data_IF_175765977051
#
_entry.id   IF_175765977051
#
_cell.length_a   1.000
_cell.length_b   1.000
_cell.length_c   1.000
_cell.angle_alpha   90.00
_cell.angle_beta   90.00
_cell.angle_gamma   90.00
#
_symmetry.space_group_name_H-M   'P 1'
#
loop_
_entity.id
_entity.type
_entity.pdbx_description
1 polymer ?
#
# COMPACT_ATOMS: atom_id res chain seq x y z
N UNK A 1 -4.58 15.66 -12.70
CA UNK A 1 -2.80 16.44 -12.91
C UNK A 1 -2.92 17.19 -11.22
N UNK A 2 -2.15 16.93 -10.47
CA UNK A 2 -2.19 16.92 -8.96
C UNK A 2 -1.80 18.07 -8.50
N UNK A 3 -1.11 19.08 -6.84
CA UNK A 3 -0.91 19.55 -6.68
C UNK A 3 0.71 19.00 -6.72
N UNK A 4 1.54 19.79 -7.40
CA UNK A 4 2.86 19.20 -7.06
C UNK A 4 3.77 20.34 -7.96
N UNK A 5 4.66 20.91 -6.79
CA UNK A 5 5.74 21.61 -7.29
C UNK A 5 6.12 22.24 -5.77
N UNK A 6 7.88 22.16 -5.78
CA UNK A 6 8.40 23.01 -5.33
C UNK A 6 8.60 22.60 -3.64
N UNK A 7 9.59 22.08 -3.07
CA UNK A 7 10.23 21.67 -1.95
C UNK A 7 9.10 21.41 -0.71
N UNK A 8 7.43 20.70 -1.37
CA UNK A 8 6.70 20.14 -0.01
C UNK A 8 6.86 18.34 -0.32
N UNK A 9 6.88 18.54 1.24
CA UNK A 9 7.04 16.81 1.08
C UNK A 9 6.04 16.42 0.82
N UNK A 10 5.35 15.17 -0.28
CA UNK A 10 4.72 14.65 -0.33
C UNK A 10 4.91 13.02 -0.75
N UNK A 11 4.20 12.29 0.30
CA UNK A 11 3.93 11.13 0.14
C UNK A 11 2.43 11.13 -0.06
N UNK A 12 2.76 9.65 -0.93
CA UNK A 12 1.12 8.96 -1.31
C UNK A 12 0.61 8.55 0.04
N UNK A 13 -0.97 8.45 0.35
CA UNK A 13 -1.60 7.65 1.10
C UNK A 13 -1.80 6.53 0.84
N UNK A 14 -1.13 6.26 -0.56
CA UNK A 14 -0.92 4.56 -0.25
C UNK A 14 0.08 4.28 0.69
N UNK A 15 -0.40 3.60 2.06
CA UNK A 15 0.22 2.66 2.64
C UNK A 15 0.65 1.54 1.71
N UNK A 16 2.11 2.13 1.19
CA UNK A 16 3.20 1.50 0.25
C UNK A 16 4.19 0.87 1.57
N UNK A 17 3.51 0.01 2.13
CA UNK A 17 4.75 -0.63 3.36
C UNK A 17 6.01 -1.35 2.49
N UNK A 18 7.37 -1.13 2.59
CA UNK A 18 8.33 -2.06 2.37
C UNK A 18 8.76 -2.96 2.95
N UNK A 19 8.70 -4.34 3.24
CA UNK A 19 9.31 -5.42 3.93
C UNK A 19 10.71 -5.91 3.46
N UNK A 20 11.70 -5.89 4.13
CA UNK A 20 12.91 -6.60 4.25
C UNK A 20 12.84 -7.78 5.11
N UNK A 21 13.68 -8.70 4.58
CA UNK A 21 14.25 -10.07 5.68
C UNK A 21 15.72 -9.15 5.85
N UNK A 22 15.55 -8.87 7.13
CA UNK A 22 16.82 -8.70 7.92
C UNK A 22 17.80 -9.31 8.08
N UNK A 23 18.09 -11.04 8.10
CA UNK A 23 18.81 -12.02 8.30
C UNK A 23 19.56 -12.59 7.29
N UNK A 24 20.44 -11.74 6.59
CA UNK A 24 21.08 -12.16 5.00
C UNK A 24 22.68 -12.45 5.23
N UNK A 25 22.29 -12.92 4.26
CA UNK A 25 22.15 -14.07 3.57
C UNK A 25 20.67 -15.36 4.55
N UNK A 26 19.81 -15.26 4.03
CA UNK A 26 18.88 -16.17 5.13
C UNK A 26 18.95 -17.47 4.28
N UNK A 27 19.06 -18.25 5.06
CA UNK A 27 19.31 -19.92 4.87
C UNK A 27 18.19 -20.39 5.17
N UNK A 28 17.67 -21.70 4.27
CA UNK A 28 16.41 -22.23 4.79
C UNK A 28 17.10 -23.54 3.96
N UNK A 29 16.75 -24.32 5.10
CA UNK A 29 17.23 -25.79 4.80
C UNK A 29 15.41 -26.76 5.24
N UNK A 30 15.42 -27.44 4.14
CA UNK A 30 13.76 -27.97 4.41
C UNK A 30 13.05 -27.02 4.99
N UNK A 31 12.89 -25.71 5.00
CA UNK A 31 11.73 -25.00 5.78
C UNK A 31 11.48 -23.64 4.61
N UNK A 32 11.36 -22.67 5.92
CA UNK A 32 10.98 -21.38 5.10
C UNK A 32 11.34 -19.91 5.91
N UNK A 33 11.22 -19.31 5.14
CA UNK A 33 11.18 -17.76 5.86
C UNK A 33 10.41 -16.92 5.70
N UNK A 34 9.45 -16.05 6.13
CA UNK A 34 8.21 -15.40 6.48
C UNK A 34 8.49 -14.18 6.48
N UNK A 35 7.55 -13.36 5.76
CA UNK A 35 6.92 -11.97 6.17
C UNK A 35 5.57 -11.99 6.34
N UNK A 36 5.45 -11.23 7.30
CA UNK A 36 4.05 -10.69 7.71
C UNK A 36 3.72 -9.39 6.99
N UNK A 37 2.91 -9.65 6.13
CA UNK A 37 2.15 -8.04 5.20
C UNK A 37 0.77 -7.28 5.50
N UNK A 38 -0.07 -8.08 5.99
CA UNK A 38 -1.05 -7.36 6.81
C UNK A 38 -1.98 -8.37 7.63
N UNK A 39 -2.50 -7.81 8.78
CA UNK A 39 -3.76 -8.03 9.31
C UNK A 39 -5.12 -8.66 9.07
N UNK A 40 -5.64 -9.28 9.53
CA UNK A 40 -6.39 -10.00 8.81
C UNK A 40 -7.52 -8.68 8.65
N UNK A 41 -8.42 -8.89 7.63
CA UNK A 41 -9.28 -7.95 7.83
C UNK A 41 -9.03 -6.22 7.01
N UNK A 42 -8.02 -6.31 6.78
CA UNK A 42 -7.59 -5.09 5.90
C UNK A 42 -7.40 -6.09 4.45
N UNK A 43 -7.45 -4.97 3.42
CA UNK A 43 -7.94 -4.77 2.19
C UNK A 43 -6.53 -4.41 1.08
N UNK A 44 -5.96 -5.35 0.56
CA UNK A 44 -4.98 -5.47 -0.78
C UNK A 44 -5.08 -4.35 -2.24
N UNK A 45 -4.67 -3.42 -2.38
CA UNK A 45 -4.52 -3.13 -3.88
C UNK A 45 -3.86 -3.48 -4.67
N UNK A 46 -2.39 -3.51 -4.06
CA UNK A 46 -1.44 -4.46 -4.62
C UNK A 46 -0.67 -4.86 -3.80
N UNK A 47 0.40 -6.01 -4.49
CA UNK A 47 1.01 -7.12 -3.43
C UNK A 47 2.54 -6.98 -4.56
N UNK A 48 3.52 -6.84 -4.52
CA UNK A 48 5.22 -7.06 -5.09
C UNK A 48 5.92 -8.02 -4.17
N UNK A 49 6.68 -9.09 -4.51
CA UNK A 49 7.43 -9.90 -3.66
C UNK A 49 8.31 -10.31 -4.68
N UNK A 50 9.79 -10.15 -4.14
CA UNK A 50 11.13 -10.57 -4.44
C UNK A 50 11.84 -10.96 -3.96
N UNK A 51 12.11 -12.33 -4.50
CA UNK A 51 13.43 -12.88 -3.83
C UNK A 51 14.26 -13.34 -4.60
N UNK A 52 15.55 -13.42 -4.24
CA UNK A 52 16.73 -13.44 -4.77
C UNK A 52 17.46 -14.76 -4.26
N UNK A 53 17.46 -16.00 -4.61
CA UNK A 53 18.46 -17.38 -4.02
C UNK A 53 19.34 -18.25 -4.77
N UNK A 54 19.54 -18.99 -3.93
CA UNK A 54 20.74 -19.78 -4.50
C UNK A 54 20.53 -21.08 -3.70
N UNK A 55 20.32 -22.40 -4.86
CA UNK A 55 20.16 -23.59 -4.63
C UNK A 55 21.47 -24.47 -4.50
N UNK A 56 21.64 -24.87 -3.47
CA UNK A 56 22.80 -25.85 -3.15
C UNK A 56 23.02 -26.66 -3.62
N UNK A 57 22.09 -27.53 -4.49
CA UNK A 57 21.97 -29.15 -4.66
C UNK A 57 21.07 -29.08 -6.09
N UNK A 58 21.86 -29.12 -6.93
CA UNK A 58 20.80 -28.92 -8.29
C UNK A 58 21.47 -30.57 -9.12
N UNK A 59 21.09 -31.23 -8.57
CA UNK A 59 22.16 -32.59 -9.24
C UNK A 59 21.63 -33.35 -10.36
N UNK A 60 22.70 -33.39 -11.29
CA UNK A 60 21.84 -34.04 -12.74
C UNK A 60 21.79 -35.54 -12.45
N UNK A 61 20.55 -35.67 -12.94
CA UNK A 61 19.91 -36.97 -13.34
C UNK A 61 19.04 -37.31 -13.97
N UNK A 62 18.41 -38.15 -14.31
CA UNK A 62 17.32 -38.18 -15.15
C UNK A 62 15.55 -38.16 -14.90
N UNK A 63 15.37 -36.46 -15.52
CA UNK A 63 13.65 -36.26 -14.62
C UNK A 63 14.10 -34.94 -13.90
N UNK A 64 13.60 -34.60 -12.75
CA UNK A 64 13.33 -33.25 -12.29
C UNK A 64 14.33 -33.17 -10.83
N UNK A 65 15.10 -32.45 -10.67
CA UNK A 65 16.11 -32.39 -9.38
C UNK A 65 15.12 -32.67 -8.07
N UNK A 66 15.76 -33.42 -7.07
CA UNK A 66 14.95 -33.65 -5.53
C UNK A 66 15.04 -32.64 -4.80
N UNK A 67 15.57 -31.28 -5.41
CA UNK A 67 16.01 -30.28 -4.96
C UNK A 67 14.99 -29.24 -5.68
N UNK A 68 14.34 -28.02 -4.97
CA UNK A 68 13.30 -27.22 -5.83
C UNK A 68 13.14 -26.28 -4.23
N UNK A 69 13.00 -25.10 -4.40
CA UNK A 69 12.04 -23.85 -3.96
C UNK A 69 11.12 -22.75 -4.29
N UNK A 70 10.66 -22.49 -3.51
CA UNK A 70 9.33 -21.35 -3.99
C UNK A 70 9.37 -20.22 -3.00
N UNK A 71 8.07 -19.52 -3.72
CA UNK A 71 7.59 -18.55 -2.93
C UNK A 71 5.85 -18.79 -2.53
N UNK A 72 5.48 -18.39 -1.41
CA UNK A 72 4.10 -18.78 -1.08
C UNK A 72 3.87 -17.66 -0.60
N UNK A 73 2.56 -17.13 -1.39
CA UNK A 73 1.33 -16.11 -0.76
C UNK A 73 0.19 -16.90 0.24
N UNK A 74 -0.06 -16.26 1.35
CA UNK A 74 -0.92 -17.08 2.32
C UNK A 74 -1.93 -16.59 3.17
N UNK A 75 -3.52 -16.94 3.35
CA UNK A 75 -4.06 -16.36 3.87
C UNK A 75 -4.85 -17.92 5.00
N UNK A 76 -5.65 -17.59 5.96
CA UNK A 76 -5.70 -18.39 7.13
C UNK A 76 -7.07 -19.12 5.49
N UNK A 77 -5.89 -20.76 5.68
CA UNK A 77 -6.84 -22.00 5.11
C UNK A 77 -6.92 -21.85 3.52
N UNK A 78 -5.98 -20.32 3.18
CA UNK A 78 -5.99 -20.44 1.47
C UNK A 78 -4.61 -20.06 1.29
N UNK A 79 -3.47 -20.43 0.41
CA UNK A 79 -2.54 -20.80 -0.20
C UNK A 79 -2.17 -20.74 -1.82
N UNK A 80 -1.06 -19.89 -2.04
CA UNK A 80 -1.02 -20.17 -3.73
C UNK A 80 0.92 -20.53 -3.48
N UNK A 81 0.82 -21.36 -4.25
CA UNK A 81 2.84 -21.57 -4.17
C UNK A 81 3.16 -21.31 -5.74
N UNK A 82 3.89 -20.46 -5.66
CA UNK A 82 5.00 -20.47 -6.82
C UNK A 82 6.12 -21.08 -7.07
N UNK A 83 6.72 -22.35 -7.39
CA UNK A 83 7.73 -23.14 -7.07
C UNK A 83 9.03 -22.96 -8.28
N UNK A 84 9.96 -23.35 -8.40
CA UNK A 84 11.12 -23.55 -9.62
C UNK A 84 11.52 -24.39 -9.19
N UNK A 85 11.45 -25.65 -10.12
CA UNK A 85 12.32 -26.65 -9.65
C UNK A 85 12.92 -26.59 -11.31
N UNK A 86 14.38 -27.63 -11.23
CA UNK A 86 15.02 -27.67 -12.36
C UNK A 86 15.28 -29.16 -12.53
N UNK A 87 15.66 -29.55 -14.06
CA UNK A 87 15.68 -30.97 -14.11
C UNK A 87 16.30 -31.45 -15.29
N UNK A 88 16.76 -32.08 -15.91
CA UNK A 88 17.03 -32.62 -17.26
C UNK A 88 16.09 -33.55 -18.10
N UNK A 89 15.90 -32.90 -19.29
CA UNK A 89 15.25 -33.99 -20.36
C UNK A 89 15.40 -35.36 -20.42
N UNK A 90 16.55 -35.76 -20.93
CA UNK A 90 17.04 -36.82 -21.55
C UNK A 90 18.68 -37.12 -20.69
N UNK A 91 18.51 -37.09 -19.48
CA UNK A 91 19.55 -37.41 -19.06
C UNK A 91 20.86 -38.15 -19.51
N UNK A 92 22.28 -38.26 -19.82
CA UNK A 92 23.12 -38.84 -20.70
C UNK A 92 22.68 -39.14 -21.77
N UNK A 93 21.63 -38.61 -22.59
CA UNK A 93 21.64 -38.63 -23.99
C UNK A 93 22.20 -37.46 -24.71
N UNK A 94 22.49 -37.78 -26.00
CA UNK A 94 22.72 -36.35 -27.17
C UNK A 94 21.80 -34.99 -26.99
N UNK A 95 20.54 -35.37 -26.79
CA UNK A 95 19.62 -34.68 -26.56
C UNK A 95 19.65 -34.03 -25.34
N UNK A 96 20.31 -34.08 -24.27
CA UNK A 96 19.99 -33.58 -22.69
C UNK A 96 20.28 -32.44 -22.89
N UNK A 97 18.99 -32.02 -21.97
CA UNK A 97 19.08 -30.12 -22.06
C UNK A 97 18.46 -30.12 -20.49
N UNK A 98 19.14 -29.39 -19.92
CA UNK A 98 18.76 -28.62 -18.89
C UNK A 98 17.58 -27.97 -18.28
N UNK A 99 16.34 -28.15 -17.58
CA UNK A 99 15.38 -27.31 -17.87
C UNK A 99 14.69 -26.56 -16.25
N UNK A 100 14.20 -25.96 -16.71
CA UNK A 100 13.73 -25.23 -15.68
C UNK A 100 12.25 -25.12 -15.59
N UNK A 101 11.41 -25.58 -14.47
CA UNK A 101 9.83 -25.75 -14.55
C UNK A 101 9.16 -24.31 -13.37
N UNK A 102 8.13 -23.80 -13.74
CA UNK A 102 7.49 -23.04 -13.24
C UNK A 102 6.61 -23.34 -13.07
N UNK A 103 5.76 -23.84 -11.77
CA UNK A 103 4.79 -24.32 -11.31
C UNK A 103 4.23 -23.49 -10.47
N UNK A 104 2.82 -23.55 -10.56
CA UNK A 104 1.46 -22.53 -9.50
C UNK A 104 0.49 -23.48 -9.20
N UNK A 105 0.69 -23.62 -7.62
CA UNK A 105 -0.25 -24.54 -6.83
C UNK A 105 -0.79 -23.50 -5.98
N UNK A 106 -2.63 -24.32 -5.87
CA UNK A 106 -3.66 -23.13 -5.39
C UNK A 106 -3.90 -24.26 -4.04
N UNK A 107 -4.06 -24.40 -3.22
CA UNK A 107 -3.81 -25.14 -1.99
C UNK A 107 -3.51 -26.70 -2.66
N UNK A 108 -2.41 -26.75 -2.40
CA UNK A 108 -1.61 -27.80 -3.36
C UNK A 108 -2.25 -28.66 -4.37
N UNK A 109 -3.07 -27.82 -5.52
CA UNK A 109 -3.75 -28.10 -6.62
C UNK A 109 -2.89 -27.29 -7.46
N UNK A 110 -2.22 -27.91 -8.68
CA UNK A 110 -1.78 -27.53 -9.49
C UNK A 110 -2.64 -27.03 -10.24
N UNK A 111 -2.25 -24.97 -10.34
CA UNK A 111 -3.36 -24.41 -11.40
C UNK A 111 -2.57 -24.06 -12.78
N UNK A 112 -1.12 -24.07 -12.64
CA UNK A 112 -0.50 -23.57 -13.80
C UNK A 112 0.89 -24.07 -14.21
N UNK A 113 1.62 -25.09 -14.79
CA UNK A 113 3.24 -25.16 -14.83
C UNK A 113 3.46 -24.41 -16.41
N UNK A 114 4.35 -24.61 -16.57
CA UNK A 114 5.49 -24.27 -17.63
C UNK A 114 7.16 -24.57 -17.53
N UNK A 115 7.32 -25.05 -18.70
CA UNK A 115 8.86 -24.89 -19.30
C UNK A 115 9.21 -23.48 -19.32
N UNK A 116 10.33 -22.98 -18.61
CA UNK A 116 10.76 -21.70 -18.58
C UNK A 116 11.99 -21.38 -19.02
N UNK A 117 12.69 -20.75 -19.69
CA UNK A 117 14.15 -20.42 -20.11
C UNK A 117 14.73 -18.88 -19.06
N UNK A 118 16.16 -18.81 -19.00
CA UNK A 118 17.13 -17.30 -18.68
C UNK A 118 17.18 -17.77 -17.27
N UNK A 119 16.78 -19.18 -16.39
CA UNK A 119 17.42 -19.61 -15.06
C UNK A 119 18.94 -20.24 -15.16
N UNK A 120 19.99 -20.03 -14.13
CA UNK A 120 20.87 -20.54 -13.50
C UNK A 120 20.34 -22.06 -13.46
N UNK A 121 20.81 -22.85 -13.98
CA UNK A 121 20.78 -24.52 -13.48
C UNK A 121 21.90 -25.16 -12.92
N UNK A 122 23.02 -24.12 -13.09
CA UNK A 122 23.90 -24.35 -12.12
C UNK A 122 23.98 -24.82 -10.80
N UNK A 123 24.79 -25.52 -9.52
CA UNK A 123 24.39 -25.49 -8.75
C UNK A 123 25.00 -24.55 -7.59
N UNK A 124 24.33 -24.04 -6.88
CA UNK A 124 24.53 -22.48 -6.40
C UNK A 124 24.37 -21.10 -7.41
N UNK A 125 23.76 -21.39 -8.09
CA UNK A 125 23.33 -20.46 -9.17
C UNK A 125 22.30 -19.77 -8.73
N UNK A 126 22.50 -18.12 -8.62
CA UNK A 126 21.69 -17.02 -8.86
C UNK A 126 20.08 -17.13 -9.46
N UNK A 127 19.27 -17.21 -8.70
CA UNK A 127 18.03 -17.42 -9.54
C UNK A 127 17.22 -16.29 -8.73
N UNK A 128 16.02 -15.27 -9.59
CA UNK A 128 15.31 -14.66 -8.66
C UNK A 128 13.73 -14.92 -9.56
N UNK A 129 12.84 -14.58 -8.64
CA UNK A 129 11.21 -14.94 -8.75
C UNK A 129 10.71 -13.78 -7.66
N UNK A 130 10.00 -13.61 -9.15
CA UNK A 130 8.73 -12.36 -8.15
C UNK A 130 7.72 -12.62 -8.71
N UNK A 131 6.85 -12.37 -7.69
CA UNK A 131 5.24 -12.17 -7.81
C UNK A 131 4.67 -10.79 -7.37
N UNK A 132 3.88 -10.73 -8.58
CA UNK A 132 3.21 -9.66 -8.26
C UNK A 132 1.57 -9.71 -8.77
N UNK A 133 1.18 -9.33 -7.21
CA UNK A 133 -0.54 -9.99 -7.49
C UNK A 133 -1.36 -7.76 -7.41
N UNK A 134 -1.75 -7.79 -8.46
CA UNK A 134 -2.55 -6.28 -8.41
C UNK A 134 -4.25 -6.90 -9.93
N UNK A 135 -5.02 -6.40 -8.87
CA UNK A 135 -6.80 -6.11 -9.51
C UNK A 135 -6.95 -7.93 -9.59
N UNK A 136 -6.65 -8.80 -8.90
CA UNK A 136 -6.75 -10.39 -9.01
C UNK A 136 -5.93 -11.13 -10.29
N UNK A 137 -5.00 -10.42 -10.40
CA UNK A 137 -4.14 -11.37 -11.19
C UNK A 137 -3.12 -11.41 -10.52
N UNK A 138 -2.42 -12.83 -10.24
CA UNK A 138 -0.78 -12.92 -9.95
C UNK A 138 -0.04 -13.13 -10.98
N UNK A 139 0.75 -12.23 -11.07
CA UNK A 139 1.87 -11.90 -12.52
C UNK A 139 3.77 -12.90 -11.53
N UNK A 140 3.86 -13.81 -12.00
CA UNK A 140 5.25 -14.14 -12.16
C UNK A 140 6.08 -14.22 -12.90
N UNK A 141 7.34 -13.29 -12.79
CA UNK A 141 8.54 -13.40 -13.23
C UNK A 141 9.22 -13.81 -13.10
N UNK A 142 10.75 -13.86 -12.89
CA UNK A 142 11.47 -14.82 -13.28
C UNK A 142 13.27 -14.80 -13.89
N UNK A 143 14.10 -15.27 -13.28
CA UNK A 143 15.20 -15.41 -14.49
C UNK A 143 16.66 -15.88 -13.22
N UNK A 144 17.62 -15.80 -13.55
CA UNK A 144 19.41 -15.83 -13.36
C UNK A 144 19.93 -14.46 -13.56
N UNK A 145 19.69 -13.93 -14.28
CA UNK A 145 20.60 -12.68 -15.21
C UNK A 145 19.82 -11.45 -15.16
N UNK A 146 18.06 -11.87 -15.92
CA UNK A 146 17.28 -11.04 -16.54
C UNK A 146 15.89 -11.26 -15.21
N UNK A 147 14.88 -10.62 -14.60
CA UNK A 147 13.93 -11.22 -14.35
C UNK A 147 12.95 -10.86 -15.95
N UNK A 148 12.46 -12.03 -16.15
CA UNK A 148 11.47 -12.10 -17.27
C UNK A 148 10.00 -12.52 -16.94
N UNK A 149 8.83 -11.81 -17.40
CA UNK A 149 7.44 -12.52 -17.46
C UNK A 149 7.52 -13.53 -17.97
N UNK A 150 6.60 -14.67 -16.97
CA UNK A 150 6.78 -15.86 -17.30
C UNK A 150 5.41 -16.46 -17.68
N UNK A 151 4.38 -16.12 -16.39
CA UNK A 151 2.82 -16.65 -16.61
C UNK A 151 2.26 -14.93 -15.94
N UNK A 152 0.87 -15.03 -16.12
CA UNK A 152 -0.17 -14.46 -15.58
C UNK A 152 -1.54 -15.50 -15.10
N UNK A 153 -1.38 -15.26 -13.89
CA UNK A 153 -3.12 -16.16 -14.00
C UNK A 153 -4.18 -15.40 -12.97
N UNK A 154 -5.36 -15.48 -12.99
CA UNK A 154 -6.48 -15.04 -11.98
C UNK A 154 -6.07 -16.35 -10.76
N UNK A 155 -6.19 -15.14 -9.31
CA UNK A 155 -6.27 -15.09 -8.61
C UNK A 155 -8.01 -15.66 -7.96
N UNK A 156 -8.43 -16.59 -6.83
CA UNK A 156 -9.59 -16.76 -6.44
C UNK A 156 -10.00 -15.34 -6.25
N UNK A 157 -11.54 -15.09 -6.07
CA UNK A 157 -11.73 -13.67 -5.54
C UNK A 157 -11.76 -13.49 -3.83
N UNK A 158 -11.32 -12.36 -3.39
CA UNK A 158 -11.03 -12.58 -2.51
C UNK A 158 -10.43 -12.78 -1.47
N UNK A 159 -9.08 -13.38 -2.27
CA UNK A 159 -7.89 -14.03 -2.29
C UNK A 159 -7.27 -12.27 -1.47
N UNK A 160 -6.73 -12.70 -0.49
CA UNK A 160 -5.82 -11.83 0.43
C UNK A 160 -4.67 -11.93 0.88
N UNK A 161 -3.51 -12.04 0.73
CA UNK A 161 -2.19 -12.87 1.23
C UNK A 161 -1.75 -12.13 2.39
N UNK A 162 -1.67 -12.38 3.82
CA UNK A 162 -1.70 -11.87 4.54
C UNK A 162 0.26 -12.17 5.17
N UNK A 163 0.51 -13.07 4.25
CA UNK A 163 2.07 -13.64 4.71
C UNK A 163 2.37 -14.00 3.16
N UNK A 164 4.07 -13.56 3.18
CA UNK A 164 4.79 -14.42 1.85
C UNK A 164 5.97 -14.95 2.54
N UNK A 165 6.27 -16.18 2.30
CA UNK A 165 7.08 -17.05 2.77
C UNK A 165 7.36 -17.65 1.21
N UNK A 166 9.61 -17.59 1.65
CA UNK A 166 10.46 -18.30 1.06
C UNK A 166 10.62 -19.38 1.17
N UNK A 167 10.27 -20.70 0.56
CA UNK A 167 10.44 -22.14 1.22
C UNK A 167 11.83 -22.79 0.20
N UNK A 168 12.09 -24.03 1.03
CA UNK A 168 13.20 -24.96 0.11
C UNK A 168 12.74 -26.42 0.50
N UNK A 169 12.86 -27.04 -0.68
CA UNK A 169 12.99 -28.73 -0.27
C UNK A 169 14.66 -28.76 -0.82
N UNK A 170 15.48 -29.38 -0.30
CA UNK A 170 17.37 -28.89 0.21
C UNK A 170 17.95 -27.55 0.46
N UNK A 171 18.86 -27.17 0.33
CA UNK A 171 19.52 -26.06 1.19
C UNK A 171 19.34 -24.74 0.13
N UNK A 172 19.10 -23.60 0.86
CA UNK A 172 18.61 -22.70 -0.07
C UNK A 172 19.13 -21.17 0.42
N UNK A 173 20.60 -20.52 -0.11
CA UNK A 173 20.60 -19.32 0.68
C UNK A 173 19.75 -18.06 -0.35
N UNK A 174 19.58 -17.32 0.36
CA UNK A 174 18.34 -16.08 -0.12
C UNK A 174 18.92 -14.74 0.65
N UNK A 175 19.65 -14.20 -0.59
CA UNK A 175 20.39 -12.96 0.02
C UNK A 175 19.12 -11.91 -0.42
N UNK A 176 18.25 -11.63 -0.78
CA UNK A 176 17.17 -11.08 -1.13
C UNK A 176 15.62 -11.44 -0.88
N UNK A 177 15.26 -11.20 -0.37
CA UNK A 177 13.46 -11.55 0.03
C UNK A 177 13.29 -9.76 0.71
N UNK A 178 11.95 -9.91 -0.18
CA UNK A 178 11.36 -8.10 0.23
C UNK A 178 10.02 -8.77 -0.56
N UNK A 179 9.09 -7.45 0.21
CA UNK A 179 7.67 -7.28 -0.21
C UNK A 179 7.56 -6.25 -0.30
N UNK A 180 6.55 -5.74 -1.21
CA UNK A 180 6.07 -4.17 -1.00
C UNK A 180 4.06 -4.57 -1.45
N UNK A 181 3.91 -3.78 -0.57
CA UNK A 181 2.50 -4.21 -0.22
C UNK A 181 1.62 -2.49 -0.38
N UNK A 182 0.49 -2.54 -1.04
CA UNK A 182 -0.13 -1.09 -0.89
C UNK A 182 -1.80 -1.67 -0.89
N UNK A 183 -2.39 -0.29 -0.29
CA UNK A 183 -3.53 -0.74 0.53
C UNK A 183 -4.50 0.48 -0.02
N UNK A 184 -6.11 0.19 -0.34
CA UNK A 184 -6.90 1.10 -0.99
C UNK A 184 -6.70 2.65 -0.09
N UNK A 185 -6.69 3.50 -0.69
CA UNK A 185 -6.52 4.85 0.28
C UNK A 185 -7.72 4.96 0.71
N UNK A 186 -9.23 4.05 0.52
CA UNK A 186 -10.24 4.39 1.45
C UNK A 186 -10.19 4.14 2.58
N UNK A 187 -9.44 2.51 2.95
CA UNK A 187 -9.47 2.14 4.06
C UNK A 187 -8.13 2.39 5.01
N UNK A 188 -7.44 3.30 4.68
CA UNK A 188 -6.21 3.75 4.84
C UNK A 188 -6.63 4.87 6.02
N UNK A 189 -7.56 5.90 5.05
CA UNK A 189 -8.01 6.87 5.31
C UNK A 189 -9.18 6.59 5.87
N UNK A 190 -9.99 5.53 6.46
CA UNK A 190 -11.53 5.46 7.08
C UNK A 190 -10.87 6.18 8.84
N UNK A 191 -11.78 6.71 9.13
CA UNK A 191 -11.56 7.06 10.20
C UNK A 191 -12.66 6.55 11.13
N UNK A 192 -12.93 6.38 12.37
CA UNK A 192 -14.10 5.87 13.11
C UNK A 192 -15.40 6.53 13.13
N UNK A 193 -15.72 7.59 12.67
CA UNK A 193 -16.32 8.45 12.81
C UNK A 193 -18.04 8.14 11.82
N UNK A 194 -19.05 8.30 12.32
CA UNK A 194 -20.17 8.34 11.57
C UNK A 194 -20.31 10.16 11.18
N UNK A 195 -21.57 10.45 10.30
CA UNK A 195 -21.82 11.07 10.14
C UNK A 195 -23.05 11.46 11.84
N UNK A 196 -23.46 10.67 11.96
CA UNK A 196 -24.53 10.79 13.59
C UNK A 196 -23.69 10.69 14.31
N UNK A 197 -22.33 10.13 14.68
CA UNK A 197 -21.53 10.58 16.05
C UNK A 197 -20.85 11.88 15.79
N UNK A 198 -20.53 12.33 14.55
CA UNK A 198 -20.10 13.59 14.48
C UNK A 198 -21.89 14.99 14.97
N UNK A 199 -22.43 14.70 14.61
CA UNK A 199 -23.47 15.46 14.72
C UNK A 199 -24.30 15.58 15.98
N UNK A 200 -23.73 14.75 16.92
CA UNK A 200 -24.32 14.01 18.13
C UNK A 200 -22.98 14.50 19.31
N UNK A 201 -22.05 14.52 18.71
CA UNK A 201 -20.65 15.33 19.07
C UNK A 201 -20.82 16.95 19.13
N UNK A 202 -20.93 17.25 17.85
CA UNK A 202 -20.64 18.82 17.93
C UNK A 202 -22.27 19.40 18.82
N UNK A 203 -23.16 18.42 19.00
CA UNK A 203 -23.84 19.13 19.73
C UNK A 203 -24.11 19.53 21.32
N UNK A 204 -22.90 18.56 21.83
CA UNK A 204 -22.63 18.50 23.33
C UNK A 204 -21.31 19.12 23.62
N UNK A 205 -20.45 19.76 21.97
CA UNK A 205 -19.21 20.00 22.00
C UNK A 205 -19.20 21.67 22.48
N UNK A 206 -18.58 22.55 23.39
CA UNK A 206 -18.28 23.88 23.57
C UNK A 206 -16.77 24.60 22.65
N UNK A 207 -16.27 23.48 22.24
CA UNK A 207 -15.09 23.67 21.60
C UNK A 207 -15.68 24.53 19.89
N UNK A 208 -14.69 25.86 19.89
CA UNK A 208 -15.40 26.69 19.08
C UNK A 208 -14.28 26.06 17.42
N UNK A 209 -13.67 25.59 17.67
CA UNK A 209 -12.93 24.72 16.27
C UNK A 209 -13.76 23.26 15.93
N UNK A 210 -14.56 22.64 16.78
CA UNK A 210 -15.35 21.49 16.07
C UNK A 210 -16.36 21.95 15.62
N UNK A 211 -16.72 21.44 14.53
CA UNK A 211 -17.74 21.75 14.16
C UNK A 211 -17.52 20.99 12.33
N UNK A 212 -18.93 21.21 11.62
CA UNK A 212 -19.18 21.08 10.04
C UNK A 212 -18.59 22.62 9.34
N UNK A 213 -17.72 22.71 8.59
CA UNK A 213 -16.88 23.35 7.64
C UNK A 213 -17.50 23.39 6.00
N UNK A 214 -17.82 24.49 5.75
CA UNK A 214 -18.15 24.28 4.41
C UNK A 214 -17.24 25.61 3.44
N UNK A 215 -17.22 24.68 1.86
CA UNK A 215 -16.37 26.01 1.48
C UNK A 215 -16.90 26.92 1.32
N UNK A 216 -16.18 28.36 1.11
CA UNK A 216 -16.49 29.80 1.50
C UNK A 216 -15.87 29.74 0.04
N UNK A 217 -14.52 30.38 0.28
CA UNK A 217 -14.47 30.93 -1.12
C UNK A 217 -12.72 30.44 -1.29
N UNK A 218 -12.09 30.81 -2.46
CA UNK A 218 -10.29 30.59 -2.53
C UNK A 218 -9.53 32.23 -3.03
N UNK A 219 -8.20 32.09 -2.46
CA UNK A 219 -7.60 32.93 -3.38
C UNK A 219 -6.42 32.20 -3.92
N UNK A 220 -6.14 31.59 -4.76
CA UNK A 220 -5.21 30.91 -6.18
C UNK A 220 -5.28 31.50 -6.82
N UNK A 221 -4.33 30.56 -7.90
CA UNK A 221 -3.67 30.95 -9.03
C UNK A 221 -3.91 29.29 -9.44
N UNK A 222 -4.91 28.76 -10.46
CA UNK A 222 -5.54 27.45 -10.61
C UNK A 222 -4.80 27.08 -11.86
N UNK A 223 -3.40 27.79 -12.36
CA UNK A 223 -2.35 27.12 -13.32
C UNK A 223 -1.08 26.33 -12.19
N UNK A 224 -1.13 26.84 -11.01
CA UNK A 224 -0.14 26.59 -9.74
C UNK A 224 -1.07 25.57 -8.80
N UNK A 225 -2.50 25.59 -8.27
CA UNK A 225 -3.32 24.48 -7.64
C UNK A 225 -4.46 24.58 -7.89
N UNK A 226 -5.31 23.35 -8.30
CA UNK A 226 -6.55 23.48 -8.78
C UNK A 226 -7.41 22.74 -7.46
N UNK A 227 -8.46 23.32 -7.21
CA UNK A 227 -9.01 22.96 -5.93
C UNK A 227 -9.79 21.26 -6.42
N UNK A 228 -9.48 20.55 -5.44
CA UNK A 228 -10.23 19.04 -5.73
C UNK A 228 -11.63 18.95 -5.35
N UNK A 229 -12.46 19.96 -4.97
CA UNK A 229 -13.48 20.16 -4.23
C UNK A 229 -14.14 21.05 -3.89
N UNK A 230 -15.59 21.65 -3.58
CA UNK A 230 -16.02 22.23 -2.80
C UNK A 230 -16.37 21.37 -1.69
N UNK A 231 -15.51 21.69 -0.75
CA UNK A 231 -15.72 20.40 0.57
C UNK A 231 -16.19 20.76 1.59
N UNK A 232 -17.46 19.88 2.13
CA UNK A 232 -17.73 19.95 3.26
C UNK A 232 -17.08 19.25 4.37
N UNK A 233 -16.26 19.66 5.39
CA UNK A 233 -15.62 18.84 6.51
C UNK A 233 -16.04 19.05 7.83
N UNK A 234 -16.13 18.00 8.29
CA UNK A 234 -15.85 18.01 9.62
C UNK A 234 -14.49 18.08 10.71
N UNK A 235 -14.46 19.19 11.23
CA UNK A 235 -13.28 19.36 12.28
C UNK A 235 -12.94 18.76 14.02
N UNK A 236 -13.02 17.79 14.10
CA UNK A 236 -13.03 17.29 14.95
C UNK A 236 -11.78 16.50 16.00
N UNK A 237 -11.96 16.79 17.59
CA UNK A 237 -10.66 16.75 18.24
C UNK A 237 -10.61 15.06 18.56
N UNK A 238 -9.23 15.28 18.39
CA UNK A 238 -8.40 13.56 18.84
C UNK A 238 -8.83 13.44 20.31
N UNK A 239 -9.32 12.67 20.88
CA UNK A 239 -9.29 12.33 22.35
C UNK A 239 -9.09 13.19 23.45
N UNK A 240 -9.83 13.20 24.48
CA UNK A 240 -9.82 14.46 25.16
C UNK A 240 -8.19 14.28 26.32
N UNK A 241 -7.85 12.98 26.56
CA UNK A 241 -6.27 12.96 26.96
C UNK A 241 -5.13 12.65 26.56
N UNK A 242 -5.11 13.52 24.50
CA UNK A 242 -4.25 13.63 24.00
C UNK A 242 -3.67 14.80 24.13
N UNK A 243 -2.58 15.22 23.08
CA UNK A 243 -2.18 16.41 23.02
C UNK A 243 -3.39 16.80 22.02
N UNK A 244 -3.69 18.14 22.01
CA UNK A 244 -4.93 19.13 21.50
C UNK A 244 -4.79 19.07 20.43
N UNK A 245 -5.40 18.19 19.27
CA UNK A 245 -5.14 18.26 17.78
C UNK A 245 -6.47 17.55 17.15
N UNK A 246 -6.43 17.96 16.38
CA UNK A 246 -8.02 18.19 15.73
C UNK A 246 -7.92 16.55 13.93
N UNK A 247 -8.65 15.96 13.42
CA UNK A 247 -9.03 15.18 12.43
C UNK A 247 -9.46 16.43 11.64
N UNK A 248 -9.51 16.45 10.55
CA UNK A 248 -10.17 16.98 9.41
C UNK A 248 -10.85 15.96 8.75
N UNK A 249 -12.14 15.70 8.57
CA UNK A 249 -12.92 14.33 8.15
C UNK A 249 -13.40 14.97 6.59
N UNK A 250 -13.46 14.48 5.89
CA UNK A 250 -13.91 14.39 4.48
C UNK A 250 -15.55 13.76 4.67
N UNK A 251 -16.33 15.28 4.65
CA UNK A 251 -17.93 14.52 4.77
C UNK A 251 -18.53 14.51 3.04
N UNK A 252 -18.43 15.33 2.39
CA UNK A 252 -18.80 15.81 0.94
C UNK A 252 -17.88 16.66 0.15
N UNK A 253 -18.59 16.64 -1.35
CA UNK A 253 -18.15 17.75 -2.08
C UNK A 253 -16.48 17.70 -3.15
N UNK A 254 -15.79 16.39 -2.88
CA UNK A 254 -14.75 16.16 -3.66
C UNK A 254 -15.67 16.08 -5.46
N UNK A 255 -14.81 16.81 -6.43
CA UNK A 255 -14.69 16.62 -7.17
C UNK A 255 -14.03 16.32 -8.63
N UNK A 256 -12.71 16.04 -8.09
CA UNK A 256 -11.74 15.76 -8.61
C UNK A 256 -11.57 13.90 -7.74
N UNK A 257 -11.42 12.97 -8.21
CA UNK A 257 -11.28 11.71 -7.38
C UNK A 257 -12.28 11.25 -6.65
N UNK A 258 -14.02 12.07 -7.21
CA UNK A 258 -15.22 11.96 -5.81
C UNK A 258 -15.46 10.82 -5.80
N UNK A 259 -15.37 9.84 -7.15
CA UNK A 259 -15.87 8.82 -6.92
C UNK A 259 -15.07 7.83 -5.77
N UNK A 260 -13.65 7.92 -5.97
CA UNK A 260 -12.37 7.14 -4.96
C UNK A 260 -13.45 7.81 -3.22
N UNK A 261 -13.33 8.96 -3.15
CA UNK A 261 -13.48 10.29 -2.14
C UNK A 261 -14.75 9.48 -1.31
N UNK A 262 -14.98 8.61 -0.29
CA UNK A 262 -15.83 8.46 0.48
C UNK A 262 -16.14 9.09 1.71
N UNK A 263 -17.47 9.50 2.40
CA UNK A 263 -17.63 10.12 3.49
C UNK A 263 -16.80 9.46 4.32
N UNK A 264 -16.23 10.40 5.69
CA UNK A 264 -15.64 9.28 6.83
C UNK A 264 -14.32 9.54 6.52
N UNK A 265 -13.52 9.38 5.65
CA UNK A 265 -12.18 9.75 5.23
C UNK A 265 -11.49 10.51 5.65
N UNK A 266 -10.66 10.71 6.54
CA UNK A 266 -9.80 11.24 6.82
C UNK A 266 -8.54 12.24 5.58
N UNK A 267 -9.16 13.92 6.04
CA UNK A 267 -8.56 15.06 4.83
C UNK A 267 -7.24 15.50 5.05
N UNK A 268 -7.24 15.60 6.56
CA UNK A 268 -5.84 16.22 7.07
C UNK A 268 -5.89 16.19 8.79
N UNK A 269 -5.36 17.02 9.18
CA UNK A 269 -4.94 17.47 11.22
C UNK A 269 -4.72 19.12 11.08
N UNK A 270 -4.92 19.32 12.50
CA UNK A 270 -4.62 20.22 12.56
C UNK A 270 -3.93 20.46 14.38
N UNK A 271 -2.76 20.72 14.10
CA UNK A 271 -1.86 20.60 15.41
C UNK A 271 -1.83 22.60 15.76
N UNK A 272 -2.31 22.77 17.28
CA UNK A 272 -2.19 23.96 17.53
C UNK A 272 -0.87 24.12 18.07
N UNK A 273 -0.29 25.66 17.61
CA UNK A 273 0.85 26.49 18.19
C UNK A 273 0.59 27.46 18.80
N UNK A 274 1.49 28.14 19.79
CA UNK A 274 1.68 29.14 20.34
C UNK A 274 0.61 30.30 20.93
N UNK A 275 -0.11 30.25 19.48
CA UNK A 275 -0.63 31.48 18.94
C UNK A 275 -2.18 30.92 19.01
N UNK A 276 -2.83 31.24 19.73
CA UNK A 276 -4.97 30.89 19.71
C UNK A 276 -5.15 31.41 18.62
N UNK A 277 -5.94 30.35 17.88
CA UNK A 277 -6.78 30.13 16.52
C UNK A 277 -5.73 29.47 15.65
N UNK A 278 -4.54 29.86 15.64
CA UNK A 278 -3.22 28.98 14.33
C UNK A 278 -2.80 27.64 15.16
N UNK A 279 -2.53 26.84 13.71
CA UNK A 279 -2.63 25.66 13.86
C UNK A 279 -1.54 25.43 12.61
N UNK A 280 -0.80 24.57 12.69
CA UNK A 280 0.78 23.74 11.85
C UNK A 280 -1.03 22.61 10.98
N UNK A 281 -1.10 22.03 10.12
CA UNK A 281 -2.10 21.44 9.07
C UNK A 281 -0.96 20.26 8.57
N UNK A 282 -1.49 19.09 8.51
CA UNK A 282 -1.01 18.22 6.91
C UNK A 282 -2.77 18.14 6.35
N UNK A 283 -2.54 17.81 5.04
CA UNK A 283 -3.66 17.74 4.22
C UNK A 283 -3.58 17.08 3.39
N UNK A 284 -4.40 16.13 3.12
CA UNK A 284 -4.87 14.98 2.33
C UNK A 284 -5.46 15.38 0.86
N UNK A 285 -4.59 15.55 0.11
CA UNK A 285 -5.13 16.18 -1.77
C UNK A 285 -6.25 15.23 -1.93
N UNK A 286 -6.53 15.56 -3.15
CA UNK A 286 -7.63 14.77 -4.08
C UNK A 286 -7.06 13.70 -4.64
N UNK A 287 -5.58 13.50 -4.84
CA UNK A 287 -5.50 12.09 -5.73
C UNK A 287 -4.67 10.97 -4.01
N UNK A 288 -5.10 11.88 -2.88
CA UNK A 288 -4.54 10.49 -1.52
C UNK A 288 -3.35 10.80 -1.80
N UNK A 289 -2.57 12.01 -2.06
CA UNK A 289 -0.93 12.39 -1.57
C UNK A 289 -1.20 13.21 -0.15
N UNK A 290 -0.57 12.53 1.04
CA UNK A 290 -0.53 13.80 2.17
C UNK A 290 0.59 14.95 1.69
N UNK A 291 -0.03 15.99 1.77
CA UNK A 291 1.21 17.20 2.13
C UNK A 291 1.35 17.60 3.44
N UNK A 292 2.74 17.78 4.16
CA UNK A 292 3.01 18.15 5.08
C UNK A 292 4.05 19.09 5.15
N UNK A 293 4.54 19.73 5.73
CA UNK A 293 5.42 21.14 5.60
C UNK A 293 4.89 22.10 5.91
N UNK A 294 5.04 23.13 5.99
CA UNK A 294 4.75 24.61 5.74
C UNK A 294 3.07 24.60 5.32
N UNK A 295 2.09 24.26 5.78
CA UNK A 295 0.98 24.17 5.82
C UNK A 295 0.50 25.06 7.00
N UNK A 296 -0.45 25.88 7.35
CA UNK A 296 -1.14 26.18 8.20
C UNK A 296 -2.36 26.29 8.56
N UNK A 297 -3.27 26.58 9.56
CA UNK A 297 -4.83 27.00 9.62
C UNK A 297 -4.79 27.91 10.43
N UNK A 298 -5.24 29.14 10.57
CA UNK A 298 -5.94 30.44 10.86
C UNK A 298 -7.97 30.11 10.98
N UNK A 299 -8.06 30.21 12.62
CA UNK A 299 -9.55 30.48 13.18
C UNK A 299 -9.67 32.13 13.15
N UNK A 300 -10.92 32.23 12.37
CA UNK A 300 -10.75 34.03 12.43
C UNK A 300 -11.31 33.99 14.11
N UNK A 301 -11.38 35.72 14.52
CA UNK A 301 -11.78 35.73 16.18
C UNK A 301 -13.18 35.79 16.12
N UNK A 302 -14.11 35.60 15.30
CA UNK A 302 -15.33 34.93 15.56
C UNK A 302 -15.36 33.60 15.39
N UNK A 303 -14.79 32.92 15.05
CA UNK A 303 -14.81 31.41 14.83
C UNK A 303 -15.59 30.86 14.10
N UNK A 304 -16.02 31.63 12.73
CA UNK A 304 -17.00 31.69 11.91
C UNK A 304 -16.37 31.11 10.18
N UNK A 305 -15.12 31.25 10.26
CA UNK A 305 -14.01 31.58 9.31
C UNK A 305 -12.97 30.61 9.30
N UNK A 306 -12.90 29.34 8.78
CA UNK A 306 -11.47 28.67 8.98
C UNK A 306 -10.60 28.72 7.55
N UNK A 307 -9.11 29.50 7.54
CA UNK A 307 -8.87 29.61 6.75
C UNK A 307 -7.61 28.51 6.81
N UNK A 308 -6.99 28.36 5.88
CA UNK A 308 -6.15 26.70 4.98
C UNK A 308 -5.38 27.43 4.21
N UNK A 309 -4.00 27.83 4.71
CA UNK A 309 -2.79 28.63 3.75
C UNK A 309 -1.78 27.33 3.47
N UNK A 310 -1.84 27.29 1.76
CA UNK A 310 -0.80 26.17 1.10
C UNK A 310 0.45 27.63 1.10
N UNK A 311 1.07 28.24 1.37
CA UNK A 311 2.52 29.11 1.04
C UNK A 311 2.82 28.55 -0.35
N UNK A 312 3.40 27.28 -0.01
CA UNK A 312 4.36 26.51 -1.14
C UNK A 312 3.45 26.56 -2.30
N UNK A 313 2.37 26.87 -2.33
CA UNK A 313 1.48 26.52 -3.83
C UNK A 313 0.17 28.32 -3.81
N UNK A 314 0.63 29.02 -3.27
CA UNK A 314 0.23 30.57 -3.53
C UNK A 314 -1.11 30.19 -2.73
N UNK A 315 -1.63 29.33 -2.08
CA UNK A 315 -2.75 28.99 -2.30
C UNK A 315 -3.74 29.33 -0.88
N UNK A 316 -4.98 30.15 -0.85
CA UNK A 316 -5.49 29.94 0.48
C UNK A 316 -7.29 29.50 -0.16
N UNK A 317 -7.48 28.41 0.87
CA UNK A 317 -8.84 27.98 1.07
C UNK A 317 -9.51 28.80 2.38
N UNK A 318 -10.57 29.26 2.06
CA UNK A 318 -11.54 28.96 3.20
C UNK A 318 -12.64 28.13 3.25
N UNK A 319 -12.89 28.18 4.64
CA UNK A 319 -14.40 27.60 4.84
C UNK A 319 -14.92 28.17 6.26
N UNK A 320 -16.60 28.05 5.66
CA UNK A 320 -17.59 28.63 6.59
C UNK A 320 -17.91 28.01 7.40
N UNK A 321 -18.38 28.19 8.72
CA UNK A 321 -18.72 27.46 10.13
C UNK A 321 -19.72 26.96 9.21
N UNK A 322 -20.71 25.92 9.76
CA UNK A 322 -22.48 25.60 9.46
C UNK A 322 -23.11 25.28 10.63
N UNK A 323 -24.00 25.81 10.48
CA UNK A 323 -24.84 25.38 11.42
C UNK A 323 -25.27 24.03 11.57
N UNK A 324 -25.56 23.39 13.08
CA UNK A 324 -26.13 22.12 13.02
C UNK A 324 -27.56 21.45 12.34
N UNK A 325 -28.33 23.05 12.19
CA UNK A 325 -29.58 23.24 11.79
C UNK A 325 -29.91 22.68 10.26
N UNK A 326 -28.23 23.06 9.83
CA UNK A 326 -28.73 23.03 8.18
C UNK A 326 -28.15 22.34 7.68
N UNK A 327 -27.72 21.21 8.44
CA UNK A 327 -27.39 20.12 7.96
C UNK A 327 -28.31 18.68 7.93
#
# INVERSE_FOLDING_TARGET
MVLSAGAVSLYAVDDCRRFHYCDVPGIVDNGELSLHLLDQGQSLSSLMVEVRASLADVREHTGMSSSWWGVSLSSPGDTLKVSLRFGNTDFGDLLDRRIAVVEVRHNDVIVAEQEVGGFNTAPRGYNSLSLSLSSGILSVSGGGHRCLHLLSLPVPDGFVPLDASVWSVGSLSVPVFSAEVSRPPGDVLASEFTMESLKERFRKSNDLVEGFWTYFDRDNDPDYARLGGKYTLAVVRRNADSPLVYDIVYVSGAQVCGDRWKPMMLKGLLRPVIFDGHYDMEWVDSSFLRITGDLSAVLDGNYALLTFRFPMLGTIIRFSKVPLSSL
#
